data_IF_459163420223
#
_entry.id   IF_459163420223
#
_cell.length_a   1.000
_cell.length_b   1.000
_cell.length_c   1.000
_cell.angle_alpha   90.00
_cell.angle_beta   90.00
_cell.angle_gamma   90.00
#
_symmetry.space_group_name_H-M   'P 1'
#
loop_
_entity.id
_entity.type
_entity.pdbx_description
1 polymer ?
#
# COMPACT_ATOMS: atom_id res chain seq x y z
N UNK A 1 18.80 28.81 74.31
CA UNK A 1 19.93 28.35 75.28
C UNK A 1 19.42 27.98 76.21
N UNK A 2 19.87 26.67 76.04
CA UNK A 2 19.74 25.53 77.87
C UNK A 2 18.12 25.28 77.73
N UNK A 3 17.25 23.98 77.61
CA UNK A 3 18.40 22.56 77.92
C UNK A 3 17.12 21.42 77.63
N UNK A 4 18.16 20.67 77.61
CA UNK A 4 17.14 18.82 76.74
C UNK A 4 16.65 18.35 78.41
N UNK A 5 15.32 18.00 77.26
CA UNK A 5 15.24 16.74 78.49
C UNK A 5 14.38 15.25 77.74
N UNK A 6 15.31 14.42 77.35
CA UNK A 6 14.94 13.19 77.01
C UNK A 6 13.49 12.21 76.99
N UNK A 7 12.76 12.11 76.37
CA UNK A 7 12.38 10.46 76.88
C UNK A 7 11.85 9.51 75.90
N UNK A 8 12.87 8.43 76.30
CA UNK A 8 12.95 7.42 75.23
C UNK A 8 11.26 6.62 75.21
N UNK A 9 11.16 5.79 74.18
CA UNK A 9 10.27 4.45 73.71
C UNK A 9 10.66 3.66 72.76
N UNK A 10 10.24 2.81 72.95
CA UNK A 10 10.89 1.34 72.67
C UNK A 10 11.27 0.76 71.71
N UNK A 11 12.52 0.29 71.37
CA UNK A 11 12.48 -1.00 70.34
C UNK A 11 12.14 -1.96 70.52
N UNK A 12 10.67 -2.41 69.36
CA UNK A 12 10.42 -4.02 69.49
C UNK A 12 10.57 -3.78 68.12
N UNK A 13 10.96 -5.04 67.08
CA UNK A 13 11.47 -6.05 65.96
C UNK A 13 10.86 -6.17 65.41
N UNK A 14 11.74 -6.39 63.89
CA UNK A 14 11.39 -6.08 62.55
C UNK A 14 10.13 -7.66 62.37
N UNK A 15 9.38 -7.03 61.74
CA UNK A 15 8.59 -7.94 61.09
C UNK A 15 7.72 -7.26 59.75
N UNK A 16 8.07 -7.38 58.65
CA UNK A 16 6.83 -6.81 57.47
C UNK A 16 7.13 -5.38 57.37
N UNK A 17 7.87 -5.66 56.61
CA UNK A 17 7.67 -4.52 55.51
C UNK A 17 8.57 -5.25 54.18
N UNK A 18 8.60 -6.52 54.01
CA UNK A 18 8.87 -7.14 52.61
C UNK A 18 7.66 -7.76 52.15
N UNK A 19 6.53 -7.59 53.13
CA UNK A 19 5.22 -8.15 51.75
C UNK A 19 4.36 -7.34 51.07
N UNK A 20 4.29 -5.93 51.77
CA UNK A 20 3.59 -5.40 50.81
C UNK A 20 4.08 -4.74 49.14
N UNK A 21 5.30 -5.26 49.01
CA UNK A 21 6.36 -4.96 47.56
C UNK A 21 6.06 -6.21 47.07
N UNK A 22 5.09 -7.27 47.10
CA UNK A 22 5.42 -8.58 46.20
C UNK A 22 4.03 -8.57 46.09
N UNK A 23 3.42 -7.46 46.29
CA UNK A 23 1.83 -7.77 46.20
C UNK A 23 1.37 -6.80 44.74
N UNK A 24 2.08 -5.47 44.44
CA UNK A 24 2.14 -4.68 43.37
C UNK A 24 2.75 -5.62 42.35
N UNK A 25 3.36 -6.32 41.85
CA UNK A 25 4.03 -6.35 40.76
C UNK A 25 2.91 -7.78 39.86
N UNK A 26 1.89 -7.52 40.36
CA UNK A 26 0.68 -8.66 39.60
C UNK A 26 -0.59 -7.43 39.26
N UNK A 27 -0.44 -6.44 38.75
CA UNK A 27 -1.05 -5.18 38.15
C UNK A 27 -0.43 -4.63 36.90
N UNK A 28 0.39 -6.04 36.13
CA UNK A 28 0.81 -5.52 35.00
C UNK A 28 -0.31 -6.10 34.22
N UNK A 29 -1.77 -5.21 33.45
CA UNK A 29 -2.65 -5.12 32.68
C UNK A 29 -1.44 -5.67 30.88
N UNK A 30 -2.33 -6.75 30.41
CA UNK A 30 -1.65 -7.49 29.63
C UNK A 30 -2.14 -6.34 28.51
N UNK A 31 -2.02 -5.70 28.63
CA UNK A 31 -2.17 -4.34 27.36
C UNK A 31 -0.91 -3.92 26.39
N UNK A 32 0.50 -5.06 26.65
CA UNK A 32 1.54 -4.64 25.76
C UNK A 32 1.57 -5.67 24.68
N UNK A 33 0.78 -7.16 24.87
CA UNK A 33 1.19 -7.86 24.04
C UNK A 33 0.60 -8.17 22.83
N UNK A 34 -0.72 -7.60 22.74
CA UNK A 34 -1.79 -7.30 21.41
C UNK A 34 -1.03 -6.56 20.39
N UNK A 35 0.31 -5.71 20.57
CA UNK A 35 0.43 -4.81 19.22
C UNK A 35 1.86 -5.77 18.94
N UNK A 36 2.44 -7.12 19.47
CA UNK A 36 3.34 -7.56 18.67
C UNK A 36 2.83 -8.67 18.00
N UNK A 37 1.78 -9.44 17.98
CA UNK A 37 1.21 -10.71 17.02
C UNK A 37 1.71 -10.43 15.78
N UNK A 38 1.88 -9.25 15.29
CA UNK A 38 2.19 -9.69 13.80
C UNK A 38 3.33 -10.05 13.70
N UNK A 39 4.86 -9.64 14.09
CA UNK A 39 5.74 -10.01 14.87
C UNK A 39 6.46 -11.48 14.74
N UNK A 40 5.46 -12.06 15.60
CA UNK A 40 5.32 -13.51 15.77
C UNK A 40 4.29 -14.18 15.70
N UNK A 41 3.73 -14.07 14.95
CA UNK A 41 2.02 -14.86 14.73
C UNK A 41 2.15 -16.56 14.88
N UNK A 42 1.12 -16.92 15.38
CA UNK A 42 0.85 -17.96 16.19
C UNK A 42 1.23 -19.29 14.96
N UNK A 43 1.87 -20.24 15.02
CA UNK A 43 1.89 -21.46 14.48
C UNK A 43 0.40 -22.54 13.65
N UNK A 44 -0.61 -22.37 14.31
CA UNK A 44 -1.79 -22.42 14.01
C UNK A 44 -2.08 -21.49 12.89
N UNK A 45 -2.16 -20.11 12.98
CA UNK A 45 -2.47 -19.36 12.69
C UNK A 45 -1.65 -19.19 10.88
N UNK A 46 -0.91 -19.48 11.14
CA UNK A 46 0.18 -19.96 9.75
C UNK A 46 -0.51 -21.02 8.94
N UNK A 47 -0.72 -22.06 9.62
CA UNK A 47 -1.30 -23.23 8.92
C UNK A 47 -2.89 -22.94 8.33
N UNK A 48 -3.51 -22.00 9.13
CA UNK A 48 -4.99 -21.73 8.79
C UNK A 48 -4.99 -21.05 7.46
N UNK A 49 -4.08 -20.01 7.07
CA UNK A 49 -3.39 -19.24 5.83
C UNK A 49 -3.08 -20.06 4.58
N UNK A 50 -2.02 -21.11 5.14
CA UNK A 50 -1.67 -21.78 4.29
C UNK A 50 -1.31 -23.48 4.33
N UNK A 51 -3.08 -23.74 4.59
CA UNK A 51 -3.11 -24.98 4.81
C UNK A 51 -2.53 -26.35 4.19
N UNK A 52 -2.02 -26.19 2.94
CA UNK A 52 -1.46 -27.19 2.46
C UNK A 52 0.62 -27.08 3.43
N UNK A 53 0.86 -26.35 3.74
CA UNK A 53 2.19 -26.57 4.37
C UNK A 53 1.95 -27.42 5.13
N UNK A 54 3.65 -28.11 5.29
CA UNK A 54 3.72 -29.06 6.74
C UNK A 54 4.56 -28.44 7.69
N UNK A 55 5.54 -27.39 7.09
CA UNK A 55 6.88 -26.66 7.66
C UNK A 55 6.58 -25.53 6.92
N UNK A 56 6.83 -24.38 8.41
CA UNK A 56 7.19 -22.92 7.80
C UNK A 56 8.62 -22.58 8.56
N UNK A 57 9.70 -21.74 7.99
CA UNK A 57 10.30 -20.95 8.31
C UNK A 57 10.33 -20.24 9.37
N UNK A 58 11.31 -19.36 9.85
CA UNK A 58 11.15 -18.41 10.72
C UNK A 58 11.34 -17.42 10.10
N UNK A 59 10.49 -15.68 10.04
CA UNK A 59 10.39 -14.79 9.51
C UNK A 59 11.38 -14.29 9.16
N UNK A 60 11.96 -14.09 7.86
CA UNK A 60 12.80 -13.45 7.34
C UNK A 60 12.60 -12.99 6.14
N UNK A 61 14.05 -11.83 5.72
CA UNK A 61 13.86 -11.65 4.04
C UNK A 61 13.50 -10.10 4.63
N UNK A 62 13.39 -9.59 2.86
CA UNK A 62 12.99 -8.10 2.31
C UNK A 62 12.05 -8.15 1.07
N UNK A 63 10.51 -7.42 1.79
CA UNK A 63 9.72 -7.90 2.64
C UNK A 63 10.39 -9.24 3.41
N UNK A 64 10.01 -9.10 4.69
CA UNK A 64 10.21 -9.85 5.88
C UNK A 64 8.62 -11.05 5.57
N UNK A 65 9.00 -12.61 5.22
CA UNK A 65 8.35 -13.89 5.00
C UNK A 65 8.54 -14.66 5.78
N UNK A 66 7.50 -15.88 6.48
CA UNK A 66 7.75 -16.90 6.26
C UNK A 66 7.47 -17.79 4.94
N UNK A 67 8.27 -18.84 5.03
CA UNK A 67 8.50 -20.14 3.80
C UNK A 67 7.64 -21.05 4.09
N UNK A 68 6.59 -21.18 3.33
CA UNK A 68 6.09 -22.61 3.55
C UNK A 68 6.31 -24.06 2.87
N UNK A 69 6.69 -24.86 3.36
CA UNK A 69 7.24 -25.84 2.44
C UNK A 69 6.29 -27.14 2.84
N UNK A 70 6.46 -27.95 1.71
CA UNK A 70 5.18 -29.41 1.93
C UNK A 70 6.24 -30.20 1.56
N UNK A 71 5.90 -31.32 2.26
CA UNK A 71 7.00 -32.54 2.14
C UNK A 71 6.69 -33.50 1.40
N UNK A 72 7.18 -33.36 0.41
CA UNK A 72 6.96 -34.67 -0.47
C UNK A 72 6.85 -36.23 -0.33
N UNK A 73 6.18 -36.99 -0.47
CA UNK A 73 6.64 -38.27 -0.62
C UNK A 73 7.56 -38.99 -1.50
N UNK A 74 8.19 -39.18 -0.88
CA UNK A 74 9.93 -39.92 -1.69
C UNK A 74 10.58 -39.16 -1.38
N UNK A 75 10.77 -38.08 -1.15
CA UNK A 75 12.18 -36.70 -1.02
C UNK A 75 12.52 -36.22 0.46
N UNK A 76 13.57 -36.25 0.15
CA UNK A 76 14.32 -35.81 1.40
C UNK A 76 14.21 -34.23 1.96
N UNK A 77 13.80 -33.64 0.98
CA UNK A 77 14.14 -32.39 1.31
C UNK A 77 12.59 -31.86 0.99
N UNK A 78 11.99 -30.74 1.69
CA UNK A 78 10.35 -30.17 1.66
C UNK A 78 10.58 -29.40 0.25
N UNK A 79 9.45 -29.17 -0.11
CA UNK A 79 9.42 -28.57 -1.42
C UNK A 79 8.86 -26.85 -0.91
N UNK A 80 9.01 -26.10 -1.34
CA UNK A 80 8.65 -24.61 -1.05
C UNK A 80 7.08 -24.53 -2.11
N UNK A 81 6.13 -24.21 -1.53
CA UNK A 81 4.81 -24.28 -1.78
C UNK A 81 4.20 -22.77 -1.95
N UNK A 82 4.85 -21.60 -0.39
CA UNK A 82 4.21 -20.72 -1.00
C UNK A 82 5.35 -19.92 -0.12
N UNK A 83 4.68 -18.52 0.53
CA UNK A 83 4.75 -17.49 2.14
C UNK A 83 3.72 -17.43 1.91
N UNK A 84 4.20 -16.75 3.43
CA UNK A 84 3.19 -15.98 4.41
C UNK A 84 3.50 -14.95 5.02
N UNK A 85 2.95 -13.73 4.99
CA UNK A 85 3.37 -12.55 5.51
C UNK A 85 2.44 -11.81 6.29
N UNK A 86 2.66 -10.21 6.91
CA UNK A 86 1.76 -9.33 7.85
C UNK A 86 2.06 -8.14 7.08
N UNK A 87 0.45 -7.55 7.11
CA UNK A 87 0.55 -6.32 6.57
C UNK A 87 1.11 -5.25 6.96
N UNK A 88 1.75 -4.74 8.39
CA UNK A 88 2.52 -4.14 9.10
C UNK A 88 3.48 -4.00 8.49
N UNK A 89 4.41 -4.78 7.93
CA UNK A 89 5.86 -5.17 7.27
C UNK A 89 5.99 -4.12 6.19
N UNK A 90 5.04 -4.16 5.60
CA UNK A 90 4.86 -3.79 4.08
C UNK A 90 3.78 -2.21 3.90
N UNK A 91 4.68 -1.29 4.14
CA UNK A 91 4.15 0.02 4.20
C UNK A 91 4.40 0.68 2.90
N UNK A 92 2.77 1.25 2.85
CA UNK A 92 2.40 2.01 3.57
C UNK A 92 1.00 1.05 4.50
N UNK A 93 1.09 1.30 5.26
CA UNK A 93 -0.18 0.34 6.26
C UNK A 93 -1.62 1.31 6.44
N UNK A 94 -2.77 0.64 6.09
CA UNK A 94 -3.81 0.90 5.73
C UNK A 94 -4.50 1.18 7.05
N UNK A 95 -5.58 1.80 6.85
CA UNK A 95 -6.17 2.84 7.80
C UNK A 95 -7.57 2.43 7.70
N UNK A 96 -8.12 1.62 8.77
CA UNK A 96 -9.59 1.18 8.72
C UNK A 96 -9.74 2.15 9.60
N UNK A 97 -11.14 2.55 9.96
CA UNK A 97 -12.08 3.74 10.74
C UNK A 97 -11.01 4.23 11.91
N UNK A 98 -10.87 2.95 13.17
CA UNK A 98 -10.07 4.31 14.45
C UNK A 98 -8.76 3.51 14.58
N UNK A 99 -8.10 2.56 13.14
CA UNK A 99 -6.79 2.71 13.02
C UNK A 99 -6.36 1.84 11.84
N UNK A 100 -4.97 1.06 12.22
CA UNK A 100 -4.55 -0.13 11.35
C UNK A 100 -5.39 -1.37 11.18
N UNK A 101 -5.49 -2.30 10.55
CA UNK A 101 -6.19 -3.53 10.67
C UNK A 101 -4.84 -4.55 10.26
N UNK A 102 -4.53 -5.10 11.55
CA UNK A 102 -2.75 -5.98 11.01
C UNK A 102 -3.80 -7.12 10.15
N UNK A 103 -2.93 -7.83 9.10
CA UNK A 103 -3.44 -9.08 8.66
C UNK A 103 -2.21 -10.35 8.49
N UNK A 104 -2.43 -11.22 8.41
CA UNK A 104 -1.58 -12.52 8.19
C UNK A 104 -2.41 -12.81 7.17
N UNK A 105 -1.36 -13.05 5.66
CA UNK A 105 -1.59 -13.30 4.58
C UNK A 105 -0.94 -14.89 3.87
N UNK A 106 -1.31 -15.60 3.19
CA UNK A 106 -1.03 -16.83 2.84
C UNK A 106 -0.86 -16.62 1.11
N UNK A 107 -0.11 -16.67 0.39
CA UNK A 107 0.06 -16.67 -0.64
C UNK A 107 1.06 -17.78 -1.49
N UNK A 108 0.65 -18.74 -2.66
CA UNK A 108 1.44 -19.99 -3.37
C UNK A 108 2.43 -18.95 -4.35
N UNK A 109 2.46 -19.96 -4.98
CA UNK A 109 3.98 -19.57 -5.80
C UNK A 109 3.51 -18.93 -7.16
N UNK A 110 1.97 -18.82 -7.46
CA UNK A 110 1.51 -18.88 -8.60
C UNK A 110 0.59 -17.13 -8.30
N UNK A 111 0.81 -16.68 -7.04
CA UNK A 111 0.39 -15.56 -6.79
C UNK A 111 -0.92 -15.50 -6.37
N UNK A 112 -1.34 -16.60 -6.01
CA UNK A 112 -2.63 -16.86 -5.38
C UNK A 112 -3.11 -16.63 -3.98
N UNK A 113 -3.69 -16.20 -3.22
CA UNK A 113 -3.91 -16.09 -1.73
C UNK A 113 -4.77 -17.42 -1.46
N UNK A 114 -3.68 -18.08 -0.42
CA UNK A 114 -4.28 -19.21 -0.07
C UNK A 114 -4.99 -19.28 1.40
N UNK A 115 -5.27 -18.12 1.99
CA UNK A 115 -5.97 -17.51 3.20
C UNK A 115 -5.42 -16.24 3.46
N UNK A 116 -5.92 -15.76 4.46
CA UNK A 116 -6.26 -14.32 5.39
C UNK A 116 -6.98 -14.68 6.87
N UNK A 117 -5.69 -14.09 7.36
CA UNK A 117 -6.44 -14.03 9.18
C UNK A 117 -6.37 -12.69 9.23
N UNK A 118 -7.36 -12.38 10.16
CA UNK A 118 -7.58 -10.89 10.89
C UNK A 118 -6.66 -11.35 12.58
N UNK A 119 -5.54 -10.56 12.55
CA UNK A 119 -4.44 -10.82 13.74
C UNK A 119 -4.93 -9.56 14.87
N UNK A 120 -5.02 -8.20 14.43
CA UNK A 120 -5.12 -7.37 15.37
C UNK A 120 -5.70 -6.09 14.72
N UNK A 121 -7.08 -5.55 15.41
CA UNK A 121 -7.56 -4.24 15.10
C UNK A 121 -8.48 -3.77 16.41
N UNK A 122 -8.32 -2.41 16.04
CA UNK A 122 -9.10 -1.62 16.97
C UNK A 122 -9.93 -0.41 16.41
N UNK A 123 -11.53 -1.25 16.35
CA UNK A 123 -12.51 -0.27 15.83
C UNK A 123 -13.65 -0.18 16.78
N UNK A 124 -14.12 1.27 16.49
CA UNK A 124 -15.09 1.52 17.65
C UNK A 124 -16.12 0.41 17.38
N UNK A 125 -16.81 0.04 16.72
CA UNK A 125 -17.46 -0.61 16.03
C UNK A 125 -16.83 -2.14 17.30
N UNK A 126 -16.20 -2.66 17.43
CA UNK A 126 -15.89 -4.23 18.18
C UNK A 126 -16.53 -3.80 19.19
N UNK A 127 -16.47 -2.80 20.10
CA UNK A 127 -16.88 -2.80 21.59
C UNK A 127 -18.96 -3.43 21.17
N UNK A 128 -19.25 -2.90 20.14
CA UNK A 128 -20.90 -3.46 20.20
C UNK A 128 -21.26 -4.55 18.74
N UNK A 129 -20.20 -4.92 18.52
CA UNK A 129 -20.37 -6.11 17.58
C UNK A 129 -19.49 -7.53 17.83
N UNK A 130 -18.28 -7.18 18.55
CA UNK A 130 -17.11 -8.48 18.89
C UNK A 130 -16.34 -8.30 17.13
N UNK A 131 -15.99 -9.66 17.27
CA UNK A 131 -14.92 -9.14 15.98
C UNK A 131 -15.59 -9.60 14.27
N UNK A 132 -16.63 -8.43 14.16
CA UNK A 132 -17.33 -8.16 13.09
C UNK A 132 -16.71 -8.29 11.73
N UNK A 133 -14.84 -8.05 11.62
CA UNK A 133 -14.77 -8.80 10.57
C UNK A 133 -14.07 -10.36 10.05
N UNK A 134 -14.15 -10.70 10.99
CA UNK A 134 -14.37 -12.47 11.08
C UNK A 134 -15.61 -13.14 11.08
N UNK A 135 -16.41 -12.67 11.89
CA UNK A 135 -17.47 -13.05 11.84
C UNK A 135 -18.80 -12.59 10.66
N UNK A 136 -18.06 -11.57 9.80
CA UNK A 136 -19.20 -11.32 8.21
C UNK A 136 -18.61 -12.59 7.13
N UNK A 137 -17.14 -13.38 7.05
CA UNK A 137 -16.38 -13.94 6.36
C UNK A 137 -15.92 -13.34 5.61
N UNK A 138 -15.61 -12.01 5.86
CA UNK A 138 -14.61 -11.09 4.81
C UNK A 138 -13.30 -11.73 4.47
N UNK A 139 -12.73 -12.16 5.34
CA UNK A 139 -11.49 -12.95 5.11
C UNK A 139 -11.47 -13.87 4.46
N UNK A 140 -12.25 -14.49 4.25
CA UNK A 140 -12.90 -15.88 2.99
C UNK A 140 -12.98 -15.11 1.92
N UNK A 141 -13.34 -14.36 1.41
CA UNK A 141 -13.75 -13.91 -0.04
C UNK A 141 -12.23 -13.65 -0.50
N UNK A 142 -11.14 -13.96 0.20
CA UNK A 142 -9.76 -13.79 -0.51
C UNK A 142 -9.32 -14.65 -1.11
N UNK A 143 -9.82 -15.67 -0.91
CA UNK A 143 -8.94 -17.65 -1.10
C UNK A 143 -9.61 -17.51 -2.16
N UNK A 144 -8.72 -18.15 -2.82
CA UNK A 144 -8.08 -18.46 -4.44
C UNK A 144 -8.12 -17.08 -5.29
N UNK A 145 -8.12 -16.15 -4.80
CA UNK A 145 -8.08 -14.87 -5.52
C UNK A 145 -6.95 -14.71 -5.88
N UNK A 146 -6.61 -14.00 -7.24
CA UNK A 146 -5.12 -13.95 -7.76
C UNK A 146 -4.60 -12.60 -7.04
N UNK A 147 -3.10 -12.30 -6.71
CA UNK A 147 -3.11 -10.56 -6.86
C UNK A 147 -2.90 -9.95 -7.70
N UNK A 148 -3.36 -10.41 -8.88
CA UNK A 148 -3.05 -9.88 -10.41
C UNK A 148 -4.64 -8.76 -10.37
N UNK A 149 -5.36 -9.61 -9.57
CA UNK A 149 -6.95 -8.74 -9.60
C UNK A 149 -6.85 -7.65 -8.43
N UNK A 150 -7.52 -6.73 -8.61
CA UNK A 150 -7.95 -5.17 -8.37
C UNK A 150 -8.47 -5.22 -7.17
N UNK A 151 -9.04 -6.63 -6.02
CA UNK A 151 -9.68 -6.24 -4.92
C UNK A 151 -10.72 -5.13 -4.20
N UNK A 152 -11.29 -4.73 -5.45
CA UNK A 152 -12.12 -3.05 -5.31
C UNK A 152 -13.32 -3.86 -4.20
N UNK A 153 -13.89 -2.90 -3.31
CA UNK A 153 -14.65 -3.31 -2.79
C UNK A 153 -15.57 -2.69 -3.14
N UNK A 154 -16.97 -3.34 -2.96
CA UNK A 154 -18.19 -3.36 -3.72
C UNK A 154 -18.14 -3.51 -5.46
N UNK A 155 -16.98 -4.17 -5.75
CA UNK A 155 -16.84 -4.76 -7.31
C UNK A 155 -16.09 -6.23 -7.20
N UNK A 156 -15.51 -6.23 -6.38
CA UNK A 156 -14.26 -7.51 -6.50
C UNK A 156 -14.02 -8.30 -5.32
N UNK A 157 -14.59 -7.68 -3.98
CA UNK A 157 -15.09 -7.72 -2.97
C UNK A 157 -16.09 -7.45 -2.47
N UNK A 158 -16.87 -8.03 -1.55
CA UNK A 158 -18.19 -7.74 -0.74
C UNK A 158 -17.95 -6.84 0.36
N UNK A 159 -18.69 -5.50 0.42
CA UNK A 159 -18.39 -4.28 1.59
C UNK A 159 -19.37 -5.01 2.86
N UNK A 160 -18.47 -5.54 4.37
CA UNK A 160 -18.83 -5.32 5.50
C UNK A 160 -20.00 -4.19 5.55
N UNK A 161 -21.21 -4.59 6.33
CA UNK A 161 -22.13 -3.42 6.39
C UNK A 161 -21.94 -2.79 7.74
N UNK A 162 -22.25 -1.17 7.18
CA UNK A 162 -21.59 -0.40 7.88
C UNK A 162 -20.46 -0.46 8.61
N UNK A 163 -19.26 -1.04 7.68
CA UNK A 163 -17.80 -0.90 7.71
C UNK A 163 -17.18 -0.89 6.94
N UNK A 164 -17.56 0.01 6.08
CA UNK A 164 -17.11 0.78 4.55
C UNK A 164 -15.52 1.25 4.70
N UNK A 165 -14.83 1.26 5.28
CA UNK A 165 -13.58 2.02 5.66
C UNK A 165 -12.92 0.64 5.73
N UNK A 166 -13.17 -0.08 6.90
CA UNK A 166 -12.70 -1.08 7.53
C UNK A 166 -12.22 -2.00 6.68
N UNK A 167 -13.60 -2.12 5.43
CA UNK A 167 -13.40 -3.89 4.31
C UNK A 167 -12.19 -2.89 3.59
N UNK A 168 -12.59 -1.72 2.72
CA UNK A 168 -11.39 -0.91 1.97
C UNK A 168 -10.27 -1.56 2.53
N UNK A 169 -9.79 -0.59 3.98
CA UNK A 169 -8.22 -0.86 4.05
C UNK A 169 -7.44 -2.41 4.23
N UNK A 170 -8.59 -3.27 4.75
CA UNK A 170 -8.03 -4.53 4.73
C UNK A 170 -8.05 -5.29 3.45
N UNK A 171 -9.27 -5.03 2.07
CA UNK A 171 -8.92 -5.28 1.08
C UNK A 171 -7.58 -4.90 0.15
N UNK A 172 -7.39 -3.55 0.82
CA UNK A 172 -6.16 -2.49 0.17
C UNK A 172 -5.32 -3.12 0.81
N UNK A 173 -5.14 -3.65 1.95
CA UNK A 173 -4.11 -3.82 2.86
C UNK A 173 -3.11 -5.13 2.03
N UNK A 174 -4.06 -6.24 1.85
CA UNK A 174 -4.18 -7.36 1.70
C UNK A 174 -3.47 -7.19 0.07
N UNK A 175 -3.95 -6.52 -0.65
CA UNK A 175 -3.50 -6.45 -2.23
C UNK A 175 -1.96 -5.95 -2.52
N UNK A 176 -1.74 -4.43 -1.70
CA UNK A 176 -0.39 -3.93 -2.02
C UNK A 176 0.50 -4.59 -1.38
N UNK A 177 0.09 -5.55 -0.06
CA UNK A 177 1.21 -6.37 1.06
C UNK A 177 1.47 -7.64 -0.11
N UNK A 178 0.55 -8.60 -0.74
CA UNK A 178 1.04 -9.74 -1.60
C UNK A 178 1.67 -9.32 -2.84
N UNK A 179 1.11 -8.20 -3.21
CA UNK A 179 2.32 -7.66 -4.63
C UNK A 179 3.43 -7.55 -4.09
N UNK A 180 3.97 -6.63 -3.59
CA UNK A 180 5.22 -6.16 -2.87
C UNK A 180 5.78 -7.79 -2.77
N UNK A 181 5.65 -8.67 -2.08
CA UNK A 181 5.66 -10.00 -1.71
C UNK A 181 5.91 -10.78 -3.18
N UNK A 182 5.23 -10.30 -3.62
CA UNK A 182 5.34 -11.24 -5.18
C UNK A 182 6.38 -10.74 -5.81
N UNK A 183 6.42 -9.61 -6.17
CA UNK A 183 7.38 -8.61 -6.76
C UNK A 183 9.18 -9.46 -5.83
N UNK A 184 9.43 -9.24 -5.26
CA UNK A 184 10.04 -10.05 -4.50
C UNK A 184 10.79 -11.53 -4.51
N UNK A 185 9.70 -12.26 -4.65
CA UNK A 185 9.96 -13.61 -4.37
C UNK A 185 9.64 -14.46 -4.93
N UNK A 186 8.72 -14.10 -6.36
CA UNK A 186 8.18 -14.85 -7.29
C UNK A 186 8.72 -14.37 -8.77
N UNK A 187 10.15 -14.39 -9.00
CA UNK A 187 10.70 -13.85 -9.60
C UNK A 187 10.90 -14.45 -11.35
N UNK A 188 10.15 -15.88 -10.94
CA UNK A 188 10.23 -16.50 -12.55
C UNK A 188 8.76 -16.68 -13.16
N UNK A 189 7.72 -15.81 -12.73
CA UNK A 189 6.51 -15.96 -12.81
C UNK A 189 5.89 -14.65 -13.67
N UNK A 190 5.08 -15.06 -14.67
CA UNK A 190 4.42 -14.19 -15.78
C UNK A 190 4.20 -12.82 -14.87
N UNK A 191 4.09 -12.48 -13.68
CA UNK A 191 3.48 -11.79 -12.72
C UNK A 191 4.88 -11.00 -12.44
N UNK A 192 6.18 -11.37 -12.36
CA UNK A 192 7.34 -10.93 -12.22
C UNK A 192 7.39 -9.82 -13.47
N UNK A 193 7.42 -10.73 -14.62
CA UNK A 193 7.28 -10.01 -16.19
C UNK A 193 6.23 -8.35 -16.07
N UNK A 194 5.14 -9.09 -15.62
CA UNK A 194 3.97 -7.79 -15.98
C UNK A 194 4.53 -6.70 -14.52
N UNK A 195 4.79 -7.15 -13.45
CA UNK A 195 5.55 -6.10 -12.08
C UNK A 195 6.62 -5.19 -12.64
N UNK A 196 7.65 -6.22 -12.95
CA UNK A 196 8.30 -5.26 -13.48
C UNK A 196 8.30 -4.59 -14.64
N UNK A 197 7.57 -4.34 -16.27
CA UNK A 197 7.03 -3.63 -17.06
C UNK A 197 6.12 -2.50 -16.59
N UNK A 198 5.41 -3.06 -15.30
CA UNK A 198 4.20 -1.67 -14.21
C UNK A 198 5.38 -0.45 -13.67
N UNK A 199 6.58 -1.29 -13.02
CA UNK A 199 7.53 0.01 -12.30
C UNK A 199 8.85 0.56 -13.38
N UNK A 200 9.02 -0.19 -14.46
CA UNK A 200 9.40 0.27 -15.53
C UNK A 200 8.42 1.71 -15.89
N UNK A 201 7.04 1.42 -16.44
CA UNK A 201 6.68 2.58 -17.33
C UNK A 201 5.99 3.30 -15.82
N UNK A 202 5.58 3.06 -14.38
CA UNK A 202 5.90 4.04 -13.45
C UNK A 202 7.02 4.53 -13.13
N UNK A 203 8.19 4.13 -13.26
CA UNK A 203 9.59 4.52 -13.02
C UNK A 203 9.88 5.61 -13.87
N UNK A 204 9.65 5.36 -15.33
CA UNK A 204 9.34 6.62 -16.77
C UNK A 204 8.67 7.50 -16.28
N UNK A 205 7.48 7.80 -16.33
CA UNK A 205 6.32 8.64 -15.55
C UNK A 205 6.80 9.13 -14.25
N UNK A 206 7.69 8.65 -13.27
CA UNK A 206 7.89 9.42 -12.33
C UNK A 206 9.23 9.83 -12.20
N UNK A 207 10.12 10.09 -13.72
CA UNK A 207 11.05 10.94 -14.29
C UNK A 207 10.67 12.09 -14.15
N UNK A 208 9.42 11.99 -15.55
CA UNK A 208 9.33 12.92 -15.93
C UNK A 208 8.91 14.21 -15.24
N UNK A 209 9.21 15.60 -15.62
CA UNK A 209 8.62 16.54 -15.00
C UNK A 209 7.29 16.69 -15.32
N UNK A 210 6.63 17.76 -15.31
CA UNK A 210 4.97 17.92 -15.29
C UNK A 210 4.77 18.02 -16.81
N UNK A 211 6.10 18.89 -17.33
CA UNK A 211 5.82 19.80 -18.58
C UNK A 211 5.98 18.87 -19.68
N UNK A 212 6.50 17.11 -18.81
CA UNK A 212 7.16 16.51 -20.12
C UNK A 212 5.89 15.32 -19.93
N UNK A 213 5.20 15.34 -19.14
CA UNK A 213 3.88 14.66 -18.57
C UNK A 213 2.76 15.30 -20.00
N UNK A 214 3.18 16.71 -19.99
CA UNK A 214 1.96 17.28 -20.76
C UNK A 214 2.65 17.09 -22.37
N UNK A 215 4.18 17.09 -22.64
CA UNK A 215 4.43 16.89 -23.77
C UNK A 215 4.49 15.29 -24.71
N UNK A 216 4.57 14.39 -23.44
CA UNK A 216 4.10 13.07 -23.60
C UNK A 216 2.28 12.77 -23.84
N UNK A 217 1.80 13.75 -23.79
CA UNK A 217 -0.04 13.44 -24.24
C UNK A 217 -0.41 12.54 -22.60
N UNK A 218 0.27 12.22 -21.80
CA UNK A 218 -0.18 11.29 -20.49
C UNK A 218 -0.92 12.22 -19.99
N UNK A 219 -1.01 13.46 -19.65
CA UNK A 219 -1.27 14.76 -19.51
C UNK A 219 -2.16 15.43 -20.25
N UNK A 220 -3.18 15.99 -20.40
CA UNK A 220 -3.86 16.68 -21.48
C UNK A 220 -4.52 18.21 -20.85
N UNK A 221 -3.73 19.02 -21.45
CA UNK A 221 -5.01 20.57 -20.84
C UNK A 221 -5.61 20.87 -21.95
N UNK A 222 -6.74 21.68 -21.20
CA UNK A 222 -7.67 22.36 -21.76
C UNK A 222 -8.01 23.53 -21.41
N UNK A 223 -8.27 24.37 -22.42
CA UNK A 223 -7.97 25.71 -21.69
C UNK A 223 -9.68 26.40 -22.17
N UNK A 224 -10.24 26.70 -21.27
CA UNK A 224 -11.58 27.13 -21.33
C UNK A 224 -11.92 29.00 -20.79
N UNK A 225 -11.95 29.81 -22.29
CA UNK A 225 -11.99 30.97 -22.06
C UNK A 225 -13.30 30.98 -21.29
N UNK A 226 -13.94 32.11 -20.27
CA UNK A 226 -15.25 32.26 -19.80
C UNK A 226 -15.28 33.80 -19.83
N UNK A 227 -16.52 34.36 -20.02
CA UNK A 227 -17.30 35.33 -20.23
C UNK A 227 -16.26 36.62 -19.76
N UNK A 228 -16.69 36.74 -18.10
CA UNK A 228 -15.71 37.65 -17.52
C UNK A 228 -14.19 37.51 -17.78
N UNK A 229 -13.30 37.43 -18.81
CA UNK A 229 -12.17 37.03 -19.24
C UNK A 229 -11.14 36.78 -18.34
N UNK A 230 -11.58 35.20 -17.46
CA UNK A 230 -10.90 34.51 -16.69
C UNK A 230 -11.28 33.12 -17.71
N UNK A 231 -9.79 32.59 -17.10
CA UNK A 231 -9.58 31.31 -17.90
C UNK A 231 -9.88 30.32 -16.45
N UNK A 232 -10.20 28.75 -17.16
CA UNK A 232 -10.67 27.86 -16.33
C UNK A 232 -9.56 26.93 -17.26
N UNK A 233 -8.23 26.20 -16.28
CA UNK A 233 -7.29 25.68 -17.03
C UNK A 233 -7.59 23.81 -16.59
N UNK A 234 -7.83 23.30 -17.13
CA UNK A 234 -8.16 21.55 -16.43
C UNK A 234 -6.94 21.00 -17.28
N UNK A 235 -6.46 19.93 -16.28
CA UNK A 235 -5.47 18.77 -16.67
C UNK A 235 -6.08 17.67 -16.69
N UNK A 236 -5.84 16.84 -17.90
CA UNK A 236 -6.77 15.81 -17.55
C UNK A 236 -5.83 14.63 -17.54
N UNK A 237 -5.91 13.15 -16.77
CA UNK A 237 -5.01 12.24 -16.60
C UNK A 237 -5.75 11.10 -16.80
N UNK A 238 -5.60 10.27 -16.88
CA UNK A 238 -6.29 8.74 -16.62
C UNK A 238 -5.41 8.17 -14.80
N UNK A 239 -5.87 8.04 -14.07
CA UNK A 239 -5.68 7.42 -12.79
C UNK A 239 -6.89 6.08 -12.40
N UNK A 240 -7.80 5.31 -13.11
CA UNK A 240 -7.92 4.37 -12.80
C UNK A 240 -7.05 3.59 -12.13
N UNK A 241 -6.16 2.74 -12.49
CA UNK A 241 -4.56 2.20 -12.01
C UNK A 241 -4.15 2.49 -10.56
N UNK A 242 -3.95 2.06 -9.66
CA UNK A 242 -3.94 2.49 -8.43
C UNK A 242 -2.22 3.07 -8.05
N UNK A 243 -1.29 2.81 -8.66
CA UNK A 243 -0.33 3.18 -8.70
C UNK A 243 0.37 4.16 -9.26
N UNK A 244 -0.56 4.74 -10.73
CA UNK A 244 -0.79 5.89 -11.46
C UNK A 244 -1.20 6.64 -10.80
N UNK A 245 -2.13 6.49 -10.10
CA UNK A 245 -3.29 7.76 -9.07
C UNK A 245 -2.61 8.10 -7.88
N UNK A 246 -1.99 7.09 -7.59
CA UNK A 246 -0.75 7.81 -6.12
C UNK A 246 0.43 8.28 -6.76
N UNK A 247 1.29 8.35 -7.85
CA UNK A 247 1.91 8.79 -8.48
C UNK A 247 1.09 10.68 -8.66
N UNK A 248 -0.15 10.48 -9.03
CA UNK A 248 -0.50 11.58 -9.45
C UNK A 248 -0.89 12.56 -8.46
N UNK A 249 -1.46 12.11 -7.36
CA UNK A 249 -2.30 12.71 -6.48
C UNK A 249 -1.27 12.32 -4.60
N UNK A 250 -0.57 11.22 -5.00
CA UNK A 250 -0.14 10.89 -3.68
C UNK A 250 -1.15 9.59 -3.19
N UNK A 251 -0.51 9.25 -2.39
CA UNK A 251 -1.16 7.82 -1.66
C UNK A 251 -2.78 7.77 -1.01
N UNK A 252 -2.13 9.24 0.08
CA UNK A 252 -3.44 9.09 0.73
C UNK A 252 -4.66 9.81 -0.16
N UNK A 253 -4.27 11.01 -1.08
CA UNK A 253 -5.44 11.63 -1.58
C UNK A 253 -5.87 10.71 -2.35
N UNK A 254 -5.55 9.49 -3.44
CA UNK A 254 -5.56 8.66 -4.10
C UNK A 254 -6.42 8.01 -3.53
N UNK A 255 -6.26 7.19 -1.92
CA UNK A 255 -6.68 5.87 -1.21
C UNK A 255 -8.16 6.59 -1.17
N UNK A 256 -8.39 7.81 -0.42
CA UNK A 256 -9.83 8.51 -0.27
C UNK A 256 -10.74 8.89 -1.42
N UNK A 257 -9.70 9.24 -2.78
CA UNK A 257 -10.97 9.45 -3.54
C UNK A 257 -11.44 8.04 -4.26
N UNK A 258 -10.28 7.61 -4.58
CA UNK A 258 -11.08 6.10 -4.79
C UNK A 258 -12.37 5.21 -3.62
N UNK A 259 -11.84 5.65 -2.43
CA UNK A 259 -12.83 5.27 -1.40
C UNK A 259 -14.38 6.34 -1.62
N UNK A 260 -14.39 7.05 -2.07
CA UNK A 260 -15.26 8.14 -2.27
C UNK A 260 -15.84 7.98 -3.56
N UNK A 261 -15.07 7.57 -4.54
CA UNK A 261 -15.66 6.97 -5.88
C UNK A 261 -16.20 5.36 -5.70
N UNK A 262 -16.07 4.62 -5.01
CA UNK A 262 -16.38 3.62 -4.77
C UNK A 262 -17.78 3.38 -3.47
N UNK A 263 -17.92 4.59 -2.86
CA UNK A 263 -19.22 4.45 -2.41
C UNK A 263 -20.24 5.28 -3.16
N UNK A 264 -19.72 5.64 -5.15
CA UNK A 264 -21.02 6.44 -5.20
C UNK A 264 -21.39 5.97 -6.03
N UNK A 265 -20.59 4.90 -6.63
CA UNK A 265 -20.70 4.21 -8.52
C UNK A 265 -20.27 2.70 -8.02
N UNK A 266 -20.87 1.91 -8.41
CA UNK A 266 -20.29 0.56 -8.37
C UNK A 266 -19.19 0.14 -9.67
N UNK A 267 -19.16 1.25 -10.83
CA UNK A 267 -18.67 1.28 -12.06
C UNK A 267 -18.33 2.30 -12.63
N UNK A 268 -16.78 2.20 -13.84
CA UNK A 268 -16.22 3.49 -13.91
C UNK A 268 -14.96 3.42 -14.19
N UNK A 269 -14.42 3.91 -14.85
CA UNK A 269 -12.86 4.31 -14.84
C UNK A 269 -11.93 5.77 -14.33
N UNK A 270 -11.62 5.61 -13.07
CA UNK A 270 -11.13 6.88 -12.75
C UNK A 270 -10.17 7.80 -13.59
N UNK A 271 -10.49 9.35 -14.06
CA UNK A 271 -9.81 10.28 -15.16
C UNK A 271 -9.53 11.33 -13.42
N UNK A 272 -8.57 12.15 -13.88
CA UNK A 272 -8.28 12.69 -12.86
C UNK A 272 -8.33 14.21 -13.40
N UNK A 273 -9.53 15.19 -12.70
CA UNK A 273 -9.49 16.50 -13.44
C UNK A 273 -8.61 17.98 -12.55
N UNK A 274 -7.80 18.01 -13.09
CA UNK A 274 -6.34 18.93 -12.33
C UNK A 274 -7.32 20.28 -12.47
N UNK A 275 -7.39 21.07 -11.72
CA UNK A 275 -8.23 22.56 -12.27
C UNK A 275 -7.09 23.79 -11.82
N UNK A 276 -6.99 24.67 -12.55
CA UNK A 276 -6.06 25.51 -12.65
C UNK A 276 -6.76 26.60 -13.31
N UNK A 277 -6.08 27.74 -13.49
CA UNK A 277 -5.99 29.09 -13.92
C UNK A 277 -6.79 30.19 -13.21
N UNK A 278 -7.02 31.28 -13.49
CA UNK A 278 -8.03 32.69 -12.51
C UNK A 278 -9.17 32.29 -12.36
N UNK A 279 -10.44 31.58 -13.03
CA UNK A 279 -11.36 31.43 -12.85
C UNK A 279 -11.67 31.16 -11.36
N UNK A 280 -13.27 31.46 -11.09
CA UNK A 280 -13.91 31.40 -9.97
C UNK A 280 -14.16 30.06 -9.15
N UNK A 281 -14.73 29.17 -10.21
CA UNK A 281 -14.55 27.76 -9.86
C UNK A 281 -15.06 26.77 -11.02
N UNK A 282 -15.07 25.46 -10.93
CA UNK A 282 -15.58 24.62 -12.16
C UNK A 282 -16.76 23.96 -11.51
N UNK A 283 -17.39 24.29 -12.57
CA UNK A 283 -18.72 23.61 -12.80
C UNK A 283 -19.04 22.35 -13.51
N UNK A 284 -18.85 21.54 -12.48
CA UNK A 284 -18.65 19.97 -12.90
C UNK A 284 -19.55 19.59 -13.52
N UNK A 285 -20.93 19.98 -13.47
CA UNK A 285 -22.17 19.68 -14.47
C UNK A 285 -22.02 19.92 -15.93
N UNK A 286 -20.70 21.01 -16.54
CA UNK A 286 -20.30 21.20 -17.80
C UNK A 286 -19.57 20.43 -18.20
N UNK A 287 -18.61 19.18 -17.40
CA UNK A 287 -17.91 18.32 -17.93
C UNK A 287 -18.70 17.43 -18.76
N UNK A 288 -18.36 16.82 -20.04
CA UNK A 288 -18.63 15.23 -20.16
C UNK A 288 -17.87 14.52 -20.75
N UNK A 289 -17.65 13.46 -21.04
CA UNK A 289 -17.01 12.64 -22.18
C UNK A 289 -17.68 12.48 -23.66
N UNK A 290 -16.90 12.95 -24.80
CA UNK A 290 -17.58 12.46 -26.07
C UNK A 290 -16.92 11.09 -26.78
N UNK A 291 -17.34 10.37 -27.34
CA UNK A 291 -16.87 9.13 -27.89
C UNK A 291 -17.23 8.47 -28.81
N UNK A 292 -17.41 8.50 -30.20
CA UNK A 292 -18.05 7.89 -31.00
C UNK A 292 -19.50 8.91 -31.20
N UNK A 293 -19.52 10.32 -31.42
CA UNK A 293 -20.43 11.10 -31.70
C UNK A 293 -21.41 11.11 -30.77
N UNK A 294 -21.39 9.90 -29.33
CA UNK A 294 -22.09 9.86 -28.00
C UNK A 294 -21.72 11.00 -27.26
N UNK A 295 -22.31 11.65 -26.21
CA UNK A 295 -21.85 12.84 -25.22
C UNK A 295 -22.28 11.60 -23.92
N UNK A 296 -21.86 11.58 -23.24
CA UNK A 296 -22.05 11.20 -21.60
C UNK A 296 -21.56 12.00 -20.75
N UNK A 297 -22.48 12.81 -20.45
CA UNK A 297 -22.80 14.32 -19.74
C UNK A 297 -22.19 13.85 -17.80
N UNK A 298 -21.30 14.60 -17.33
CA UNK A 298 -20.90 14.29 -16.32
C UNK A 298 -22.14 14.09 -14.73
N UNK A 299 -22.17 13.32 -14.00
CA UNK A 299 -23.35 13.59 -12.63
C UNK A 299 -22.64 13.99 -11.65
N UNK A 300 -23.56 14.44 -10.72
CA UNK A 300 -23.02 14.97 -9.31
C UNK A 300 -22.62 13.15 -8.13
N UNK A 301 -22.88 11.93 -8.68
CA UNK A 301 -22.57 11.19 -8.16
C UNK A 301 -21.35 10.74 -8.69
N UNK A 302 -20.94 10.80 -10.13
CA UNK A 302 -19.58 10.10 -10.38
C UNK A 302 -18.51 11.62 -10.57
N UNK A 303 -18.26 12.10 -9.90
CA UNK A 303 -17.52 13.25 -9.43
C UNK A 303 -16.85 13.53 -7.92
N UNK A 304 -15.73 12.78 -7.73
CA UNK A 304 -15.14 12.91 -6.23
C UNK A 304 -14.23 14.31 -6.06
N UNK A 305 -13.79 14.64 -4.83
CA UNK A 305 -12.23 15.74 -4.66
C UNK A 305 -11.40 14.69 -4.80
N UNK A 306 -10.19 15.31 -5.42
CA UNK A 306 -8.72 13.99 -5.61
C UNK A 306 -7.50 14.66 -4.73
N UNK A 307 -7.90 15.88 -3.83
CA UNK A 307 -7.02 16.51 -3.40
C UNK A 307 -6.54 18.13 -3.84
N UNK A 308 -5.64 18.30 -2.65
CA UNK A 308 -5.56 19.98 -2.85
C UNK A 308 -4.13 20.34 -3.70
N UNK A 309 -4.18 19.62 -4.85
CA UNK A 309 -2.49 20.00 -5.18
C UNK A 309 -1.66 20.03 -4.67
N UNK A 310 -1.20 19.34 -3.71
CA UNK A 310 0.21 19.84 -2.25
C UNK A 310 0.88 18.59 -2.71
N UNK A 311 0.56 17.25 -3.06
CA UNK A 311 1.20 16.06 -3.41
C UNK A 311 1.32 15.31 -4.71
N UNK A 312 2.13 14.39 -4.97
CA UNK A 312 2.25 13.67 -6.05
C UNK A 312 2.71 14.72 -6.98
N UNK A 313 2.55 13.93 -8.59
CA UNK A 313 2.76 15.05 -9.62
C UNK A 313 2.16 16.09 -10.05
N UNK A 314 0.59 16.55 -9.36
CA UNK A 314 -0.27 17.44 -9.46
C UNK A 314 0.46 18.85 -8.29
N UNK A 315 1.49 18.66 -7.44
CA UNK A 315 1.67 19.45 -6.69
C UNK A 315 1.96 20.79 -6.98
N UNK A 316 1.94 21.78 -6.92
CA UNK A 316 2.25 22.64 -6.90
C UNK A 316 1.16 23.69 -8.79
N UNK A 317 0.94 22.54 -9.25
CA UNK A 317 0.50 22.67 -10.90
C UNK A 317 -0.97 22.65 -10.80
N UNK A 318 -1.63 22.72 -10.10
CA UNK A 318 -3.09 22.66 -9.95
C UNK A 318 -3.58 23.66 -8.43
N UNK A 319 -4.55 24.19 -8.23
CA UNK A 319 -5.20 24.40 -7.14
C UNK A 319 -5.64 23.63 -6.24
N UNK A 320 -7.00 22.65 -7.17
CA UNK A 320 -7.49 21.78 -6.67
C UNK A 320 -7.86 20.70 -7.85
N UNK A 321 -7.79 19.31 -7.47
CA UNK A 321 -8.27 18.04 -8.21
C UNK A 321 -9.60 17.18 -7.83
N UNK A 322 -9.68 16.94 -8.97
CA UNK A 322 -10.80 16.51 -8.47
C UNK A 322 -10.61 14.65 -9.68
N UNK A 323 -11.83 14.09 -8.79
CA UNK A 323 -12.15 12.64 -10.50
C UNK A 323 -13.21 12.60 -10.33
N UNK A 324 -12.91 12.63 -11.91
CA UNK A 324 -14.50 11.93 -12.88
C UNK A 324 -14.77 10.63 -12.90
N UNK A 325 -15.46 9.84 -12.53
CA UNK A 325 -15.63 8.72 -12.90
C UNK A 325 -16.23 8.39 -14.48
N UNK A 326 -15.93 7.72 -15.27
CA UNK A 326 -16.46 7.85 -16.22
C UNK A 326 -17.58 6.93 -16.22
N UNK A 327 -18.73 6.59 -17.27
CA UNK A 327 -19.41 6.39 -17.67
C UNK A 327 -18.85 4.81 -18.22
N UNK A 328 -19.44 3.45 -17.60
CA UNK A 328 -18.96 2.33 -17.86
C UNK A 328 -19.32 2.23 -19.20
N UNK A 329 -20.36 2.83 -20.21
CA UNK A 329 -20.01 2.81 -22.11
C UNK A 329 -19.12 3.02 -22.46
N UNK A 330 -18.19 4.10 -21.98
CA UNK A 330 -16.88 4.54 -22.39
C UNK A 330 -16.06 3.96 -22.43
N UNK A 331 -15.20 3.21 -23.84
CA UNK A 331 -14.04 2.27 -23.71
C UNK A 331 -12.61 3.10 -23.71
N UNK A 332 -12.25 3.29 -22.93
CA UNK A 332 -10.69 3.80 -22.27
C UNK A 332 -9.52 3.21 -23.45
N UNK A 333 -9.83 2.25 -24.08
CA UNK A 333 -8.49 1.81 -24.60
C UNK A 333 -8.99 2.40 -26.71
N UNK A 334 -10.05 3.37 -26.49
CA UNK A 334 -10.06 3.96 -27.58
C UNK A 334 -10.26 5.32 -27.79
N UNK A 335 -9.97 6.11 -28.16
CA UNK A 335 -9.63 7.84 -28.68
C UNK A 335 -11.09 8.12 -27.67
N UNK A 336 -11.16 9.23 -26.79
CA UNK A 336 -12.42 9.78 -26.57
C UNK A 336 -11.79 11.12 -26.08
N UNK A 337 -12.66 12.32 -26.19
CA UNK A 337 -12.90 13.96 -26.09
C UNK A 337 -13.44 13.90 -24.10
N UNK A 338 -12.59 14.88 -23.52
CA UNK A 338 -13.05 15.63 -22.52
C UNK A 338 -13.90 16.96 -22.75
N UNK A 339 -14.95 17.32 -22.83
CA UNK A 339 -15.56 18.30 -23.14
C UNK A 339 -16.27 19.19 -21.96
N UNK A 340 -16.08 20.65 -22.16
CA UNK A 340 -16.81 21.56 -20.97
C UNK A 340 -17.61 22.65 -22.31
N UNK A 341 -18.67 22.10 -21.58
CA UNK A 341 -19.65 22.90 -22.25
C UNK A 341 -19.43 24.97 -21.71
N UNK A 342 -19.48 25.06 -23.12
CA UNK A 342 -19.57 27.08 -22.93
C UNK A 342 -20.81 27.46 -23.36
N UNK A 343 -21.86 26.63 -23.59
CA UNK A 343 -22.92 27.41 -23.60
C UNK A 343 -23.71 27.95 -22.94
N UNK A 344 -25.22 28.57 -23.14
CA UNK A 344 -25.90 29.22 -22.21
C UNK A 344 -26.76 28.40 -21.01
N UNK A 345 -27.42 27.14 -21.78
CA UNK A 345 -27.93 26.09 -20.95
C UNK A 345 -26.98 24.60 -20.45
N UNK A 346 -26.90 24.75 -19.49
CA UNK A 346 -26.07 23.90 -18.88
C UNK A 346 -26.22 22.58 -19.09
N UNK A 347 -25.38 21.35 -19.89
CA UNK A 347 -25.92 20.04 -20.07
C UNK A 347 -26.64 19.81 -21.65
N UNK A 348 -26.58 20.87 -22.47
CA UNK A 348 -27.04 20.67 -23.75
C UNK A 348 -25.96 20.74 -24.74
N UNK A 349 -24.90 21.03 -24.32
CA UNK A 349 -23.53 20.47 -25.43
C UNK A 349 -23.32 20.88 -26.60
N UNK A 350 -24.04 22.37 -26.83
CA UNK A 350 -24.53 22.54 -28.30
C UNK A 350 -23.13 23.34 -28.18
N UNK A 351 -22.51 24.26 -27.44
CA UNK A 351 -21.40 24.88 -27.63
C UNK A 351 -20.41 24.53 -26.47
N UNK A 352 -19.13 23.48 -26.86
CA UNK A 352 -18.06 23.37 -26.00
C UNK A 352 -16.59 23.41 -26.57
N UNK A 353 -15.68 23.88 -25.59
CA UNK A 353 -14.46 23.38 -25.73
C UNK A 353 -14.08 22.20 -25.67
N UNK A 354 -12.87 20.82 -26.37
CA UNK A 354 -12.66 20.16 -26.11
C UNK A 354 -11.68 19.74 -26.33
N UNK A 355 -10.97 18.54 -25.23
CA UNK A 355 -9.17 18.07 -25.37
C UNK A 355 -9.65 16.66 -26.10
N UNK A 356 -8.74 16.03 -26.97
CA UNK A 356 -9.05 14.52 -27.47
C UNK A 356 -7.52 13.67 -25.98
N UNK A 357 -8.20 12.67 -26.11
CA UNK A 357 -7.51 11.69 -24.75
C UNK A 357 -7.21 10.61 -25.53
N UNK A 358 -6.34 9.63 -25.50
CA UNK A 358 -6.22 8.07 -25.54
C UNK A 358 -4.87 7.84 -24.48
N UNK A 359 -5.02 6.67 -24.30
CA UNK A 359 -3.98 6.43 -23.15
C UNK A 359 -3.04 5.64 -23.93
N UNK A 360 -1.90 6.41 -23.59
CA UNK A 360 -0.58 5.48 -24.02
C UNK A 360 -0.41 4.33 -24.17
N UNK A 361 -0.05 3.38 -25.26
CA UNK A 361 0.04 1.81 -25.16
C UNK A 361 0.53 1.56 -23.76
N UNK A 362 1.73 2.05 -23.21
CA UNK A 362 2.21 1.67 -21.88
C UNK A 362 1.51 1.57 -20.76
N UNK A 363 0.39 2.42 -20.98
CA UNK A 363 -0.32 2.61 -19.84
C UNK A 363 -1.46 1.53 -19.82
N UNK A 364 -1.78 1.65 -21.05
CA UNK A 364 -3.14 0.36 -21.67
C UNK A 364 -2.75 -0.89 -21.26
N UNK A 365 -1.29 -1.14 -21.61
CA UNK A 365 -0.84 -2.77 -20.92
C UNK A 365 -0.98 -2.92 -19.02
N UNK A 366 -0.86 -1.95 -18.83
CA UNK A 366 -0.79 -1.46 -17.04
C UNK A 366 -2.28 -2.12 -16.81
N UNK A 367 -3.17 -1.86 -17.28
CA UNK A 367 -4.82 -2.34 -17.03
C UNK A 367 -5.22 -3.15 -17.42
N UNK A 368 -4.54 -3.75 -18.85
CA UNK A 368 -5.40 -4.48 -19.60
C UNK A 368 -3.93 -5.77 -19.11
N UNK A 369 -3.94 -6.84 -18.63
CA UNK A 369 -3.41 -7.90 -18.24
C UNK A 369 -2.66 -8.42 -19.14
N UNK A 370 -1.16 -8.31 -19.44
CA UNK A 370 -0.83 -8.28 -20.74
C UNK A 370 -0.62 -9.41 -21.42
N UNK A 371 -1.24 -9.98 -22.52
CA UNK A 371 -0.22 -10.64 -23.91
C UNK A 371 0.75 -9.54 -24.03
N UNK A 372 1.81 -9.75 -22.95
CA UNK A 372 3.20 -8.75 -23.52
C UNK A 372 3.48 -9.09 -24.97
N UNK A 373 3.59 -7.65 -25.74
CA UNK A 373 4.44 -7.61 -27.38
C UNK A 373 5.60 -8.22 -27.02
N UNK A 374 5.54 -9.28 -28.04
CA UNK A 374 7.52 -10.27 -27.64
C UNK A 374 8.22 -9.02 -27.96
N UNK A 375 8.54 -8.07 -28.07
CA UNK A 375 9.76 -6.90 -28.22
C UNK A 375 10.25 -6.07 -26.91
N UNK A 376 9.05 -6.75 -25.89
CA UNK A 376 9.50 -5.59 -24.40
C UNK A 376 9.92 -6.77 -23.68
N UNK A 377 9.26 -8.35 -23.66
CA UNK A 377 10.60 -9.13 -23.16
C UNK A 377 11.72 -9.47 -23.34
N UNK A 378 12.42 -8.67 -24.91
CA UNK A 378 14.14 -8.82 -25.03
C UNK A 378 14.68 -7.67 -24.38
N UNK A 379 13.65 -6.49 -24.30
CA UNK A 379 14.35 -5.36 -23.63
C UNK A 379 14.71 -5.44 -22.02
N UNK A 380 13.20 -6.37 -21.30
CA UNK A 380 13.46 -6.30 -20.27
C UNK A 380 14.52 -7.64 -19.64
N UNK A 381 14.70 -8.16 -20.71
CA UNK A 381 15.92 -9.56 -20.52
C UNK A 381 17.29 -9.36 -20.39
N UNK A 382 17.16 -7.90 -21.48
CA UNK A 382 18.62 -7.30 -21.27
C UNK A 382 19.28 -6.50 -20.88
N UNK A 383 18.03 -5.58 -19.81
CA UNK A 383 18.65 -5.10 -18.30
C UNK A 383 18.78 -6.10 -17.31
N UNK A 384 18.22 -7.17 -17.66
CA UNK A 384 18.26 -8.23 -15.95
C UNK A 384 19.72 -8.80 -15.94
N UNK A 385 20.35 -8.97 -17.85
CA UNK A 385 21.76 -9.83 -17.65
C UNK A 385 22.41 -8.80 -17.32
N UNK A 386 22.71 -7.36 -17.97
CA UNK A 386 23.40 -6.16 -17.04
C UNK A 386 23.14 -6.30 -15.38
N UNK A 387 22.62 -6.40 -15.01
CA UNK A 387 22.08 -6.35 -13.26
C UNK A 387 22.95 -7.86 -12.65
N UNK A 388 22.72 -8.52 -13.36
CA UNK A 388 23.17 -9.89 -12.71
C UNK A 388 24.79 -10.12 -12.61
N UNK A 389 25.32 -8.94 -14.11
CA UNK A 389 26.92 -9.14 -13.77
C UNK A 389 27.70 -8.19 -12.83
N UNK A 390 27.19 -7.55 -12.44
CA UNK A 390 27.61 -6.64 -11.53
C UNK A 390 28.08 -6.85 -9.96
N UNK A 391 26.82 -8.20 -9.65
CA UNK A 391 27.20 -8.36 -8.58
C UNK A 391 28.28 -9.82 -8.06
N UNK A 392 29.32 -10.09 -8.65
CA UNK A 392 30.42 -10.77 -8.40
C UNK A 392 31.57 -9.65 -7.93
N UNK A 393 31.80 -8.89 -6.93
CA UNK A 393 33.21 -8.47 -6.48
C UNK A 393 33.91 -9.32 -5.45
N UNK A 394 35.33 -9.91 -6.13
CA UNK A 394 35.59 -10.46 -5.13
C UNK A 394 35.85 -9.94 -3.86
N UNK A 395 36.55 -8.33 -3.64
CA UNK A 395 36.82 -7.88 -2.21
C UNK A 395 35.38 -7.59 -1.42
N UNK A 396 34.60 -7.55 -1.68
CA UNK A 396 33.12 -7.46 -1.18
C UNK A 396 33.02 -8.86 -0.25
N UNK A 397 33.42 -9.74 -0.66
CA UNK A 397 33.11 -11.18 -0.33
C UNK A 397 34.41 -11.44 0.24
N UNK A 398 35.46 -10.86 0.47
CA UNK A 398 36.48 -11.07 1.11
C UNK A 398 36.63 -10.13 2.63
N UNK A 399 35.66 -8.74 2.76
CA UNK A 399 35.70 -7.85 3.72
C UNK A 399 34.92 -8.37 4.50
N UNK A 400 33.88 -9.27 3.86
CA UNK A 400 32.70 -9.78 4.59
C UNK A 400 33.02 -10.88 5.75
N UNK A 401 33.99 -11.79 4.65
CA UNK A 401 34.50 -13.35 5.68
C UNK A 401 35.68 -13.16 6.30
N UNK A 402 36.23 -11.88 6.70
CA UNK A 402 37.19 -11.28 7.51
C UNK A 402 36.54 -10.24 8.39
N UNK A 403 35.90 -9.88 8.51
CA UNK A 403 34.87 -8.85 9.16
C UNK A 403 34.66 -9.40 10.77
N UNK A 404 34.65 -10.63 10.87
CA UNK A 404 34.04 -11.65 12.59
C UNK A 404 35.22 -11.35 13.15
N UNK A 405 36.55 -11.82 12.59
CA UNK A 405 37.91 -12.08 13.13
C UNK A 405 38.62 -10.64 13.83
N UNK A 406 38.04 -9.87 12.87
CA UNK A 406 38.25 -7.96 13.26
C UNK A 406 37.68 -7.64 15.02
N UNK A 407 36.44 -8.18 15.01
CA UNK A 407 35.33 -8.10 15.82
C UNK A 407 35.86 -8.83 16.74
N UNK A 408 36.59 -9.85 16.92
CA UNK A 408 36.89 -10.91 17.77
C UNK A 408 38.13 -10.52 18.72
N UNK A 409 38.57 -9.67 17.73
CA UNK A 409 40.19 -9.27 18.10
C UNK A 409 39.87 -7.87 19.32
N UNK A 410 38.81 -7.10 18.86
CA UNK A 410 38.35 -5.95 19.20
C UNK A 410 37.42 -6.35 20.79
N UNK A 411 36.66 -7.52 20.74
CA UNK A 411 36.36 -7.66 21.97
C UNK A 411 37.30 -8.38 22.83
N UNK A 412 38.41 -9.05 22.23
CA UNK A 412 39.55 -9.47 22.93
C UNK A 412 40.57 -8.55 23.75
N UNK A 413 40.87 -7.59 23.10
CA UNK A 413 41.20 -6.38 23.51
C UNK A 413 40.64 -5.77 24.75
N UNK A 414 39.25 -5.18 24.47
CA UNK A 414 38.45 -4.83 25.43
C UNK A 414 38.38 -5.84 26.76
N UNK A 415 38.15 -7.06 26.62
CA UNK A 415 38.01 -7.77 27.99
C UNK A 415 39.62 -7.94 28.71
N UNK A 416 40.49 -7.53 28.19
CA UNK A 416 41.99 -7.81 28.43
C UNK A 416 42.09 -6.05 29.24
N UNK A 417 41.73 -5.12 28.58
CA UNK A 417 41.70 -3.70 29.16
C UNK A 417 40.73 -3.59 30.40
N UNK A 418 39.96 -4.26 30.32
CA UNK A 418 38.60 -4.28 31.47
C UNK A 418 39.50 -5.01 32.59
N UNK A 419 40.38 -5.94 32.18
CA UNK A 419 40.81 -7.44 33.56
C UNK A 419 41.88 -6.32 34.03
N UNK A 420 42.61 -5.35 33.02
CA UNK A 420 43.93 -4.39 33.76
C UNK A 420 43.59 -3.47 34.53
N UNK A 421 42.52 -2.74 33.93
CA UNK A 421 42.06 -2.14 35.15
C UNK A 421 41.47 -2.52 36.51
N UNK A 422 40.37 -3.45 36.50
CA UNK A 422 39.96 -4.04 37.73
C UNK A 422 41.49 -4.88 38.36
N UNK A 423 42.78 -4.91 37.92
CA UNK A 423 43.51 -5.18 38.89
C UNK A 423 44.32 -4.31 39.38
N UNK A 424 44.02 -2.90 38.66
CA UNK A 424 45.12 -1.66 39.38
C UNK A 424 43.81 -0.97 40.36
N UNK A 425 42.97 -1.51 41.12
CA UNK A 425 41.66 -0.80 41.81
C UNK A 425 41.88 -1.55 43.19
N UNK A 426 43.27 -2.48 43.65
CA UNK A 426 43.48 -2.92 44.38
C UNK A 426 44.82 -2.57 45.03
N UNK A 427 45.25 -1.17 45.19
CA UNK A 427 46.55 -0.91 46.35
C UNK A 427 46.35 0.68 46.64
#
# INVERSE_FOLDING_TARGET
MWSQVSRRLPKFPGFSFLALCFSLAWMVHPSGFAQAEWQSPDASWLREVMPAADIFSAKQGEPPVFRAFKTASGTIEPELIGYVFTTPDLPPVQLGFSGPIDTLVGMDLQGRLTGVKILHYRESYQSLRGDFIEDSGFPEQFRNKNIEEEFRVGRDIDGMSRATISSWAVARGIRNAARRVATAYLADSTFVAEANYETEVLFSLQQKSWEELIESDFVKQLLVPLDDLTELRLFVAYMGHYRLGELLVGATDYSNADREASIRVEDGSMLLIGIGGNAPMLRQLRLAVLQNGSVYPNRRDRFVFAGSGKKGKIAGQVQFAAVMILDPAIDIAQPFSVIYDTGPITGEFSEFVSVDYQLAPEVLALIQAPALPGELLTAGAMASSDLIELEENPLASWIVRNLWSGVAALVLIFVLTLATISRKGVD
#
